data_IF_417168970377
#
_entry.id   IF_417168970377
#
_cell.length_a   1.000
_cell.length_b   1.000
_cell.length_c   1.000
_cell.angle_alpha   90.00
_cell.angle_beta   90.00
_cell.angle_gamma   90.00
#
_symmetry.space_group_name_H-M   'P 1'
#
loop_
_entity.id
_entity.type
_entity.pdbx_description
1 polymer ?
#
# COMPACT_ATOMS: atom_id res chain seq x y z
N UNK A 1 5.91 13.48 23.88
CA UNK A 1 6.26 14.81 23.10
C UNK A 1 4.67 15.51 22.88
N UNK A 2 3.07 15.08 22.87
CA UNK A 2 1.89 15.17 23.17
C UNK A 2 1.77 15.36 24.86
N UNK A 3 2.23 15.02 26.00
CA UNK A 3 2.43 14.95 27.28
C UNK A 3 2.86 16.55 27.69
N UNK A 4 3.97 16.90 26.73
CA UNK A 4 4.57 18.34 27.17
C UNK A 4 3.69 19.84 26.28
N UNK A 5 3.02 19.19 25.48
CA UNK A 5 1.82 20.23 24.90
C UNK A 5 3.06 20.91 23.38
N UNK A 6 4.12 19.86 22.42
CA UNK A 6 4.62 20.15 22.17
C UNK A 6 4.12 19.62 20.73
N UNK A 7 2.86 18.68 20.68
CA UNK A 7 2.40 18.33 19.39
C UNK A 7 0.93 17.95 19.86
N UNK A 8 -0.19 19.10 18.80
CA UNK A 8 -1.21 18.94 18.93
C UNK A 8 -2.03 18.54 17.75
N UNK A 9 -1.18 18.72 16.74
CA UNK A 9 -1.85 18.05 15.15
C UNK A 9 -1.25 16.84 14.18
N UNK A 10 -1.68 15.74 14.70
CA UNK A 10 -1.05 14.39 14.41
C UNK A 10 -1.32 13.88 12.86
N UNK A 11 -1.07 13.84 11.96
CA UNK A 11 -1.21 13.30 10.47
C UNK A 11 -1.01 11.57 10.18
N UNK A 12 -1.12 10.57 9.90
CA UNK A 12 -1.04 9.45 10.16
C UNK A 12 -1.59 8.94 8.63
N UNK A 13 -0.58 8.75 7.80
CA UNK A 13 -0.29 7.80 6.81
C UNK A 13 -0.56 6.38 6.74
N UNK A 14 -1.64 5.75 6.64
CA UNK A 14 -1.61 3.77 6.52
C UNK A 14 -2.37 3.45 5.28
N UNK A 15 -1.72 2.24 4.95
CA UNK A 15 -1.91 1.37 4.11
C UNK A 15 -4.06 1.50 4.26
N UNK A 16 -4.78 1.39 3.39
CA UNK A 16 -5.98 0.98 3.30
C UNK A 16 -6.34 -0.14 4.49
N UNK A 17 -5.77 -1.27 4.15
CA UNK A 17 -6.39 -2.43 5.38
C UNK A 17 -5.90 -2.29 6.47
N UNK A 18 -4.65 -1.79 6.80
CA UNK A 18 -4.87 -1.01 8.34
C UNK A 18 -5.34 0.29 8.84
N UNK A 19 -5.55 0.88 8.26
CA UNK A 19 -6.35 2.15 8.95
C UNK A 19 -7.02 2.11 10.27
N UNK A 20 -8.03 1.00 10.01
CA UNK A 20 -9.24 0.22 11.35
C UNK A 20 -8.46 0.00 12.18
N UNK A 21 -7.45 -0.62 12.11
CA UNK A 21 -6.38 -1.30 12.96
C UNK A 21 -5.82 -0.30 13.76
N UNK A 22 -5.45 0.86 13.06
CA UNK A 22 -4.90 2.18 13.44
C UNK A 22 -5.37 2.52 14.51
N UNK A 23 -6.89 3.40 13.75
CA UNK A 23 -8.12 4.00 15.08
C UNK A 23 -8.12 2.91 16.38
N UNK A 24 -8.04 1.82 16.14
CA UNK A 24 -8.17 0.59 17.15
C UNK A 24 -7.36 0.66 18.07
N UNK A 25 -5.87 0.85 17.22
CA UNK A 25 -4.66 0.55 18.47
C UNK A 25 -4.77 2.19 19.47
N UNK A 26 -4.70 3.21 18.48
CA UNK A 26 -4.73 4.42 18.75
C UNK A 26 -5.37 4.33 20.12
N UNK A 27 -6.78 4.25 19.82
CA UNK A 27 -7.77 4.56 21.16
C UNK A 27 -7.71 3.67 22.30
N UNK A 28 -7.36 2.22 21.70
CA UNK A 28 -7.22 0.91 23.01
C UNK A 28 -5.95 1.61 23.94
N UNK A 29 -4.75 1.06 23.11
CA UNK A 29 -3.77 1.43 23.56
C UNK A 29 -3.13 2.85 24.47
N UNK A 30 -3.46 3.61 24.00
CA UNK A 30 -2.98 5.35 24.24
C UNK A 30 -4.12 6.20 24.36
N UNK A 31 -5.77 5.71 24.40
CA UNK A 31 -6.92 6.87 24.73
C UNK A 31 -6.59 7.92 23.79
N UNK A 32 -6.25 7.88 22.47
CA UNK A 32 -6.55 8.72 21.34
C UNK A 32 -7.03 8.37 20.01
N UNK A 33 -8.27 9.97 19.80
CA UNK A 33 -9.09 9.78 19.02
C UNK A 33 -8.16 10.03 17.35
N UNK A 34 -8.40 9.50 16.81
CA UNK A 34 -8.09 9.56 15.18
C UNK A 34 -9.11 9.77 14.27
N UNK A 35 -9.62 10.70 13.80
CA UNK A 35 -10.32 11.02 12.83
C UNK A 35 -10.20 10.52 10.96
N UNK A 36 -11.15 9.21 11.23
CA UNK A 36 -11.00 8.71 9.13
C UNK A 36 -11.16 10.16 8.43
N UNK A 37 -10.45 10.55 7.28
CA UNK A 37 -10.57 10.97 6.58
C UNK A 37 -10.62 10.70 5.19
N UNK A 38 -11.95 10.16 4.38
CA UNK A 38 -11.60 9.86 2.91
C UNK A 38 -12.06 10.69 2.04
N UNK A 39 -11.93 10.63 0.56
CA UNK A 39 -11.81 11.59 0.04
C UNK A 39 -13.03 11.81 -0.62
N UNK A 40 -14.43 11.23 0.26
CA UNK A 40 -15.61 12.16 -0.18
C UNK A 40 -15.86 13.06 0.73
N UNK A 41 -15.19 12.98 1.98
CA UNK A 41 -15.28 14.40 3.12
C UNK A 41 -14.58 15.54 2.99
N UNK A 42 -13.57 15.49 2.29
CA UNK A 42 -13.12 16.78 1.36
C UNK A 42 -13.42 17.29 0.33
N UNK A 43 -14.39 16.35 -0.66
CA UNK A 43 -14.86 16.92 -1.86
C UNK A 43 -15.97 18.00 -2.08
N UNK A 44 -16.50 17.85 -0.94
CA UNK A 44 -17.77 18.46 -0.63
C UNK A 44 -17.27 20.18 -0.07
N UNK A 45 -16.58 20.29 0.71
CA UNK A 45 -16.24 21.50 1.73
C UNK A 45 -15.07 22.17 0.97
N UNK A 46 -15.55 23.73 0.72
CA UNK A 46 -14.63 24.98 0.33
C UNK A 46 -13.40 25.32 0.91
N UNK A 47 -13.36 25.47 2.36
CA UNK A 47 -12.40 25.19 3.11
C UNK A 47 -11.50 24.46 3.15
N UNK A 48 -10.48 24.36 3.86
CA UNK A 48 -9.54 23.18 4.18
C UNK A 48 -10.20 22.63 5.62
N UNK A 49 -10.69 21.55 4.90
CA UNK A 49 -10.77 20.38 6.16
C UNK A 49 -10.21 19.87 6.65
N UNK A 50 -9.08 19.46 6.41
CA UNK A 50 -8.25 18.84 7.80
C UNK A 50 -7.85 19.89 8.45
N UNK A 51 -8.25 21.17 8.45
CA UNK A 51 -7.77 21.80 9.48
C UNK A 51 -8.95 21.79 10.67
N UNK A 52 -9.90 21.28 10.44
CA UNK A 52 -10.89 20.86 11.29
C UNK A 52 -10.51 19.74 11.99
N UNK A 53 -9.91 18.90 12.31
CA UNK A 53 -9.52 18.12 12.98
C UNK A 53 -8.11 18.30 13.28
N UNK A 54 -7.77 17.78 14.36
CA UNK A 54 -6.30 18.02 15.27
C UNK A 54 -5.65 16.57 14.91
N UNK A 55 -6.37 15.34 15.10
CA UNK A 55 -6.26 14.08 15.03
C UNK A 55 -6.55 13.41 13.74
N UNK A 56 -5.86 13.02 12.38
CA UNK A 56 -6.61 12.52 10.86
C UNK A 56 -5.54 11.20 11.12
N UNK A 57 -6.08 10.31 10.19
CA UNK A 57 -5.88 9.14 10.31
C UNK A 57 -5.85 9.07 8.38
N UNK A 58 -5.69 8.86 7.19
CA UNK A 58 -5.85 8.63 6.00
C UNK A 58 -5.01 8.15 5.34
N UNK A 59 -5.10 7.23 3.91
CA UNK A 59 -4.38 6.36 2.92
C UNK A 59 -3.19 7.63 2.20
N UNK A 60 -2.27 7.19 1.97
CA UNK A 60 -1.22 7.71 0.93
C UNK A 60 -1.84 7.96 -0.57
N UNK A 61 -2.52 6.92 -0.83
CA UNK A 61 -3.50 6.71 -1.95
C UNK A 61 -4.36 8.10 -2.40
N UNK A 62 -4.92 8.51 -0.93
CA UNK A 62 -6.18 9.38 -1.32
C UNK A 62 -5.63 10.43 -1.15
N UNK A 63 -4.32 10.88 -0.92
CA UNK A 63 -3.98 12.29 -0.58
C UNK A 63 -2.42 12.93 -1.45
N UNK A 64 -2.22 11.62 -2.35
CA UNK A 64 -1.09 12.07 -3.29
C UNK A 64 -1.73 12.76 -4.66
N UNK A 65 -0.43 13.76 -5.17
CA UNK A 65 -0.92 14.64 -5.93
C UNK A 65 -1.14 13.58 -7.18
N UNK A 66 -1.91 13.78 -8.13
CA UNK A 66 -2.05 13.22 -9.58
C UNK A 66 -1.90 14.29 -10.52
N UNK A 67 -0.93 13.52 -11.30
CA UNK A 67 -0.34 14.20 -12.65
C UNK A 67 -1.02 14.27 -14.33
N UNK A 68 -1.82 13.43 -13.48
CA UNK A 68 -2.67 13.72 -14.96
C UNK A 68 -4.25 12.45 -14.97
N UNK A 69 -4.57 12.16 -15.72
CA UNK A 69 -6.05 11.91 -15.54
C UNK A 69 -6.83 11.68 -16.85
N UNK A 70 -7.37 10.96 -17.66
CA UNK A 70 -7.94 10.73 -18.67
C UNK A 70 -9.45 11.50 -18.84
N UNK A 71 -9.15 12.34 -19.64
CA UNK A 71 -10.93 13.01 -19.71
C UNK A 71 -10.94 13.86 -18.77
N UNK A 72 -9.90 14.57 -18.09
CA UNK A 72 -9.81 15.49 -16.88
C UNK A 72 -8.93 16.94 -18.08
N UNK A 73 -9.25 17.98 -17.38
CA UNK A 73 -8.96 19.19 -17.81
C UNK A 73 -7.60 19.41 -16.84
N UNK A 74 -6.45 20.45 -17.06
CA UNK A 74 -5.37 20.34 -16.15
C UNK A 74 -6.20 21.23 -14.48
N UNK A 75 -7.32 22.37 -15.16
CA UNK A 75 -8.05 22.92 -13.95
C UNK A 75 -8.74 22.62 -13.24
N UNK A 76 -9.53 20.48 -14.14
CA UNK A 76 -9.68 20.15 -12.92
C UNK A 76 -8.87 18.92 -12.03
N UNK A 77 -7.97 19.45 -12.48
CA UNK A 77 -6.66 17.84 -11.67
C UNK A 77 -6.29 19.13 -10.47
N UNK A 78 -5.95 20.34 -11.03
CA UNK A 78 -5.36 21.23 -10.45
C UNK A 78 -6.24 21.32 -9.20
N UNK A 79 -7.71 21.61 -9.21
CA UNK A 79 -8.46 21.93 -8.31
C UNK A 79 -8.38 20.48 -7.56
N UNK A 80 -8.53 19.02 -7.88
CA UNK A 80 -8.39 18.33 -7.09
C UNK A 80 -7.53 18.08 -6.37
N UNK A 81 -6.41 18.58 -6.70
CA UNK A 81 -5.08 18.74 -6.15
C UNK A 81 -4.99 19.68 -4.78
N UNK A 82 -5.20 20.38 -5.03
CA UNK A 82 -5.83 21.69 -4.26
C UNK A 82 -6.86 21.17 -2.49
N UNK A 83 -7.84 20.82 -2.94
CA UNK A 83 -8.74 19.64 -1.55
C UNK A 83 -7.58 18.58 -1.14
N UNK A 84 -6.89 17.51 -1.93
CA UNK A 84 -6.73 16.59 -0.91
C UNK A 84 -5.18 16.81 -0.85
N UNK A 85 -3.84 17.68 -1.51
CA UNK A 85 -2.55 17.80 -1.93
C UNK A 85 -2.10 18.97 -0.77
N UNK A 86 -2.17 20.27 -1.57
CA UNK A 86 -1.91 21.26 -0.95
C UNK A 86 -2.95 21.72 0.08
N UNK A 87 -4.04 21.54 0.60
CA UNK A 87 -4.77 22.13 1.34
C UNK A 87 -4.66 21.02 2.97
N UNK A 88 -3.48 19.79 2.60
CA UNK A 88 -3.03 18.67 3.68
C UNK A 88 -1.99 19.21 4.07
N UNK A 89 -1.31 19.83 2.95
CA UNK A 89 0.28 20.56 3.49
C UNK A 89 -0.26 21.31 4.45
N UNK A 90 -1.14 22.47 3.67
CA UNK A 90 -1.09 23.70 4.55
C UNK A 90 -1.52 23.44 5.75
N UNK A 91 -2.43 22.51 6.32
CA UNK A 91 -3.14 22.25 7.46
C UNK A 91 -2.19 22.06 8.84
N UNK A 92 -1.12 22.52 8.88
CA UNK A 92 -0.26 23.05 9.93
C UNK A 92 -0.23 21.61 10.64
N UNK A 93 0.39 20.48 10.33
CA UNK A 93 0.37 19.30 11.36
C UNK A 93 1.90 19.77 11.62
N UNK A 94 1.97 18.91 13.32
CA UNK A 94 3.14 18.85 14.36
C UNK A 94 3.84 18.03 14.22
N UNK A 95 3.21 16.45 13.42
CA UNK A 95 3.91 15.18 13.71
C UNK A 95 3.41 14.22 12.71
N UNK A 96 3.78 13.80 11.01
CA UNK A 96 3.30 13.08 10.39
C UNK A 96 4.03 11.86 10.40
N UNK A 97 3.21 10.93 10.75
CA UNK A 97 3.24 9.30 10.66
C UNK A 97 2.97 8.87 9.33
N UNK A 98 4.04 7.77 9.47
CA UNK A 98 3.68 7.41 7.77
C UNK A 98 4.43 5.92 7.83
N UNK A 99 3.36 4.91 7.64
CA UNK A 99 3.32 3.48 8.16
C UNK A 99 3.54 3.06 6.44
N UNK A 100 4.28 1.94 6.00
CA UNK A 100 4.99 1.32 5.10
C UNK A 100 5.21 2.55 4.63
N UNK A 101 6.52 2.87 4.69
CA UNK A 101 6.87 4.23 4.56
C UNK A 101 8.10 4.34 2.91
N UNK A 102 8.55 2.75 2.57
CA UNK A 102 8.94 2.57 2.07
C UNK A 102 8.79 2.49 0.48
N UNK A 103 6.66 2.32 0.65
CA UNK A 103 6.91 3.26 -0.59
C UNK A 103 6.72 4.34 -1.26
N UNK A 104 6.85 5.23 -0.35
CA UNK A 104 7.20 6.97 -0.17
C UNK A 104 8.39 7.04 -1.33
N UNK A 105 9.02 6.29 -1.50
CA UNK A 105 10.90 5.85 -2.27
C UNK A 105 10.52 5.98 -3.21
N UNK A 106 9.04 5.48 -3.80
CA UNK A 106 9.06 5.41 -5.96
C UNK A 106 10.01 4.47 -6.66
N UNK A 107 9.94 4.73 -8.00
CA UNK A 107 10.54 4.00 -8.78
C UNK A 107 11.39 5.54 -9.48
N UNK A 108 10.86 6.46 -9.41
CA UNK A 108 11.63 7.77 -9.42
C UNK A 108 11.07 9.04 -8.57
N UNK A 109 11.97 10.18 -8.49
CA UNK A 109 11.43 11.61 -7.88
C UNK A 109 10.12 11.97 -8.03
N UNK A 110 9.94 12.19 -9.61
CA UNK A 110 8.40 12.09 -10.26
C UNK A 110 7.51 11.44 -9.53
N UNK A 111 7.38 10.22 -8.96
CA UNK A 111 6.51 9.96 -8.48
C UNK A 111 5.27 10.20 -7.80
N UNK A 112 4.12 10.58 -7.28
CA UNK A 112 3.07 11.08 -6.93
C UNK A 112 3.13 11.00 -5.47
N UNK A 113 4.11 10.06 -4.89
CA UNK A 113 3.54 9.47 -3.74
C UNK A 113 5.23 9.78 -3.11
N UNK A 114 6.42 10.10 -4.01
CA UNK A 114 7.68 10.72 -3.91
C UNK A 114 7.47 12.05 -3.40
N UNK A 115 6.54 12.74 -4.68
CA UNK A 115 5.87 14.16 -4.55
C UNK A 115 5.23 14.41 -2.76
N UNK A 116 4.20 13.50 -2.20
CA UNK A 116 3.59 13.71 -1.12
C UNK A 116 4.84 13.72 -0.28
N UNK A 117 5.26 12.26 0.03
CA UNK A 117 6.41 12.75 1.17
C UNK A 117 7.56 13.59 1.39
N UNK A 118 8.11 14.43 0.11
CA UNK A 118 8.88 15.23 0.05
C UNK A 118 7.95 17.17 0.55
N UNK A 119 6.88 16.81 -0.13
CA UNK A 119 5.73 18.12 0.57
C UNK A 119 5.60 18.07 2.23
N UNK A 120 5.00 16.82 2.68
CA UNK A 120 4.66 16.59 4.02
C UNK A 120 5.88 17.15 4.78
N UNK A 121 7.30 16.06 4.02
CA UNK A 121 8.56 16.68 4.42
C UNK A 121 9.19 17.93 5.06
N UNK A 122 8.65 18.63 3.89
CA UNK A 122 9.38 20.14 3.94
C UNK A 122 7.86 20.66 4.87
N UNK A 123 6.49 20.83 4.71
CA UNK A 123 5.51 21.43 5.35
C UNK A 123 5.41 20.94 7.20
N UNK A 124 6.23 20.09 7.38
CA UNK A 124 6.20 19.51 9.06
C UNK A 124 7.30 19.63 9.87
N UNK A 125 7.15 20.22 10.82
CA UNK A 125 8.46 19.75 11.75
C UNK A 125 8.54 18.65 11.99
N UNK A 126 7.94 17.48 11.85
CA UNK A 126 8.46 16.38 12.78
C UNK A 126 8.33 15.45 11.85
N UNK A 127 8.48 14.45 11.14
CA UNK A 127 8.05 13.17 10.42
C UNK A 127 8.42 12.02 10.89
N UNK A 128 7.78 10.86 11.33
CA UNK A 128 8.14 9.33 11.66
C UNK A 128 7.79 8.88 10.35
N UNK A 129 8.96 7.38 10.06
CA UNK A 129 8.61 7.05 8.82
C UNK A 129 8.77 6.09 9.38
N UNK A 130 8.04 5.04 9.13
CA UNK A 130 7.14 3.34 9.24
C UNK A 130 8.18 2.54 8.64
N UNK A 131 8.61 1.87 8.47
CA UNK A 131 8.85 0.57 7.74
C UNK A 131 9.49 -0.82 8.11
N UNK A 132 9.16 -1.87 7.41
CA UNK A 132 9.69 -3.12 8.04
C UNK A 132 11.20 -3.43 7.34
N UNK A 133 10.93 -2.99 6.07
CA UNK A 133 11.98 -3.17 4.67
C UNK A 133 12.33 -2.30 3.97
N UNK A 134 13.03 -0.84 5.12
CA UNK A 134 13.08 0.15 4.19
C UNK A 134 14.03 0.22 2.85
N UNK A 135 14.96 -0.77 2.74
CA UNK A 135 15.82 -0.86 1.75
C UNK A 135 15.20 -1.55 0.61
N UNK A 136 14.58 -2.56 0.92
CA UNK A 136 14.27 -3.68 -0.54
C UNK A 136 14.90 -3.83 -1.26
N UNK A 137 16.40 -3.77 -1.33
CA UNK A 137 17.66 -4.18 -2.03
C UNK A 137 17.39 -2.90 -3.49
N UNK A 138 16.92 -1.87 -3.12
CA UNK A 138 16.70 -0.68 -4.53
C UNK A 138 17.80 0.23 -3.29
N UNK A 139 18.86 0.80 -3.47
CA UNK A 139 19.55 1.49 -2.72
C UNK A 139 19.28 2.65 -3.59
N UNK A 140 18.72 2.96 -4.49
CA UNK A 140 18.06 4.48 -4.67
C UNK A 140 16.45 4.89 -4.34
N UNK A 141 16.25 3.95 -3.95
CA UNK A 141 14.88 4.16 -3.37
C UNK A 141 14.81 4.61 -1.74
N UNK A 142 16.12 3.82 -1.01
CA UNK A 142 16.11 4.01 0.15
C UNK A 142 16.86 5.39 -0.01
N UNK A 143 17.97 5.85 -0.84
CA UNK A 143 18.37 7.37 -0.62
C UNK A 143 17.10 8.36 -0.82
N UNK A 144 16.26 8.11 -1.73
CA UNK A 144 15.16 9.09 -1.68
C UNK A 144 14.29 8.97 -0.32
N UNK A 145 14.01 7.96 -0.19
CA UNK A 145 13.10 7.65 1.83
C UNK A 145 14.29 8.80 2.54
N UNK A 146 15.27 8.08 3.08
CA UNK A 146 15.97 8.63 3.89
C UNK A 146 16.25 10.54 3.55
N UNK A 147 16.21 10.76 2.06
CA UNK A 147 16.34 12.39 1.54
C UNK A 147 15.16 12.61 2.36
N UNK A 148 14.17 12.10 2.70
CA UNK A 148 12.83 12.96 3.15
C UNK A 148 13.15 13.31 4.67
N UNK A 149 14.42 13.04 5.41
CA UNK A 149 14.12 13.20 6.96
C UNK A 149 15.66 14.11 6.65
N UNK A 150 16.39 14.26 5.81
CA UNK A 150 17.53 15.21 5.40
C UNK A 150 18.09 15.13 4.42
N UNK A 151 17.47 16.34 3.79
CA UNK A 151 18.45 16.00 2.32
C UNK A 151 19.66 17.07 1.89
N UNK A 152 20.08 17.60 3.46
CA UNK A 152 21.19 17.69 3.04
C UNK A 152 22.05 17.25 3.36
N UNK A 153 21.76 16.17 4.37
CA UNK A 153 23.06 15.07 4.81
C UNK A 153 23.00 13.79 3.96
N UNK A 154 21.63 14.37 2.97
CA UNK A 154 21.54 12.88 1.57
C UNK A 154 21.22 13.67 0.82
N UNK A 155 22.36 14.48 0.14
CA UNK A 155 22.19 15.18 -1.24
C UNK A 155 22.17 14.11 -2.39
N UNK A 156 22.81 12.96 -2.60
CA UNK A 156 23.08 12.01 -3.70
C UNK A 156 23.15 10.57 -2.96
N UNK A 157 22.43 9.60 -3.36
CA UNK A 157 23.05 7.88 -2.94
C UNK A 157 24.21 7.57 -2.69
N UNK A 158 25.52 8.62 -2.67
CA UNK A 158 27.11 8.26 -2.57
C UNK A 158 27.26 8.60 -1.28
N UNK A 159 26.24 9.38 -0.53
CA UNK A 159 26.29 9.92 0.92
C UNK A 159 25.46 9.39 2.00
N UNK A 160 24.62 7.46 1.44
CA UNK A 160 24.18 6.96 1.91
C UNK A 160 25.27 5.93 2.24
N UNK A 161 25.71 5.91 3.45
CA UNK A 161 26.33 4.35 3.89
C UNK A 161 25.79 4.10 5.73
N UNK A 162 26.21 3.54 6.35
CA UNK A 162 25.48 2.53 7.39
C UNK A 162 26.00 3.82 8.63
N UNK A 163 27.24 4.33 8.68
CA UNK A 163 27.73 5.33 9.65
C UNK A 163 26.68 6.35 9.31
N UNK A 164 26.64 6.63 8.24
CA UNK A 164 25.66 8.10 7.97
C UNK A 164 23.96 7.88 8.09
N UNK A 165 23.55 6.87 8.25
CA UNK A 165 22.05 6.69 8.18
C UNK A 165 22.23 6.24 9.76
N UNK A 166 22.93 5.78 10.63
CA UNK A 166 22.89 5.27 12.20
C UNK A 166 22.24 6.32 13.35
N UNK A 167 22.36 8.05 12.82
CA UNK A 167 21.32 9.04 13.52
C UNK A 167 19.86 9.03 13.05
N UNK A 168 19.51 8.63 12.09
CA UNK A 168 17.81 8.80 11.18
C UNK A 168 17.38 7.55 11.73
N UNK A 169 18.17 6.09 11.75
CA UNK A 169 17.66 4.98 12.13
C UNK A 169 17.66 4.27 13.17
N UNK A 170 16.41 4.05 13.83
CA UNK A 170 15.87 2.82 15.29
C UNK A 170 15.03 1.95 14.60
N UNK A 171 15.72 0.63 14.71
CA UNK A 171 16.13 -0.74 14.13
C UNK A 171 15.94 -1.32 15.15
N UNK A 172 15.33 -2.09 15.36
CA UNK A 172 14.64 -3.44 16.68
C UNK A 172 14.28 -4.77 15.38
N UNK A 173 15.09 -5.31 15.81
CA UNK A 173 15.54 -7.61 15.12
C UNK A 173 14.55 -7.89 16.42
N UNK A 174 13.54 -8.82 15.69
CA UNK A 174 13.67 -9.99 16.91
C UNK A 174 14.66 -10.67 17.52
N UNK A 175 15.26 -10.90 16.58
CA UNK A 175 16.53 -11.83 16.84
C UNK A 175 17.51 -11.02 18.48
N UNK A 176 17.65 -9.88 18.25
CA UNK A 176 17.97 -9.05 19.14
C UNK A 176 17.34 -8.53 20.44
N UNK A 177 15.74 -8.99 20.58
CA UNK A 177 14.84 -8.32 21.09
C UNK A 177 15.05 -9.28 22.38
N UNK A 178 15.60 -8.60 23.97
CA UNK A 178 15.89 -9.10 25.07
C UNK A 178 14.47 -8.83 26.20
N UNK A 179 13.93 -9.09 26.59
CA UNK A 179 13.33 -9.44 28.08
C UNK A 179 14.12 -8.36 29.25
N UNK A 180 13.42 -8.03 29.99
CA UNK A 180 14.07 -7.77 31.31
C UNK A 180 15.23 -7.79 32.16
N UNK A 181 15.35 -9.29 32.26
CA UNK A 181 16.68 -10.14 32.89
C UNK A 181 17.56 -10.16 31.36
N UNK A 182 17.53 -10.43 30.61
CA UNK A 182 18.53 -9.84 29.32
C UNK A 182 18.50 -11.18 28.62
N UNK A 183 16.99 -12.01 28.49
CA UNK A 183 16.54 -13.79 28.02
C UNK A 183 16.31 -13.08 26.45
N UNK A 184 16.24 -13.50 25.61
CA UNK A 184 16.03 -13.59 24.29
C UNK A 184 14.52 -13.76 24.39
N UNK A 185 13.31 -13.01 23.85
CA UNK A 185 11.83 -12.82 23.37
C UNK A 185 11.61 -13.63 22.68
N UNK A 186 12.11 -14.09 21.52
CA UNK A 186 11.82 -14.37 20.11
C UNK A 186 12.88 -15.99 20.20
N UNK A 187 12.51 -16.78 19.86
CA UNK A 187 13.31 -18.56 19.67
C UNK A 187 14.08 -18.15 18.41
N UNK A 188 14.91 -18.36 17.70
CA UNK A 188 15.33 -18.81 16.74
C UNK A 188 15.06 -19.03 15.62
N UNK A 189 14.13 -18.44 14.61
CA UNK A 189 13.89 -18.85 13.46
C UNK A 189 14.71 -19.65 12.75
N UNK A 190 14.68 -20.98 12.29
CA UNK A 190 15.19 -21.65 11.33
C UNK A 190 13.91 -21.89 10.10
N UNK A 191 14.77 -21.22 8.61
CA UNK A 191 14.07 -21.87 7.37
C UNK A 191 14.75 -23.03 6.70
N UNK A 192 13.98 -23.89 6.47
CA UNK A 192 14.35 -25.22 5.71
C UNK A 192 13.43 -25.03 3.94
N UNK A 193 14.11 -25.16 3.39
CA UNK A 193 13.50 -25.75 2.27
C UNK A 193 13.25 -27.12 1.98
N UNK A 194 12.19 -27.55 1.76
CA UNK A 194 11.63 -29.12 1.69
C UNK A 194 11.21 -28.99 0.17
N UNK A 195 11.67 -29.71 -0.82
CA UNK A 195 10.71 -30.02 -1.97
C UNK A 195 10.07 -31.47 -1.70
N UNK A 196 9.24 -30.70 -2.17
CA UNK A 196 7.56 -31.68 -2.50
C UNK A 196 7.41 -32.09 -3.69
N UNK A 197 7.85 -33.53 -3.69
CA UNK A 197 7.46 -34.29 -5.58
C UNK A 197 6.18 -34.83 -5.25
N UNK A 198 5.68 -34.66 -6.65
CA UNK A 198 4.46 -35.29 -6.70
C UNK A 198 4.12 -36.70 -6.67
N UNK A 199 3.02 -37.25 -5.71
CA UNK A 199 3.20 -38.39 -5.75
C UNK A 199 1.79 -38.80 -6.69
N UNK A 200 1.98 -40.09 -6.97
CA UNK A 200 0.27 -40.73 -7.63
C UNK A 200 -1.17 -40.76 -6.75
N UNK A 201 -0.76 -40.80 -5.67
CA UNK A 201 -1.83 -40.41 -4.97
C UNK A 201 -2.67 -38.38 -5.32
N UNK A 202 -1.87 -37.59 -5.86
CA UNK A 202 -1.79 -36.10 -6.17
C UNK A 202 -1.92 -36.25 -7.62
N UNK A 203 -2.08 -37.17 -8.24
CA UNK A 203 -2.19 -36.90 -10.10
C UNK A 203 -3.69 -36.11 -10.51
N UNK A 204 -4.83 -36.03 -9.59
CA UNK A 204 -5.63 -35.45 -10.04
C UNK A 204 -5.12 -33.45 -9.65
N UNK A 205 -4.48 -33.57 -8.75
CA UNK A 205 -3.96 -32.13 -7.92
C UNK A 205 -2.82 -31.72 -9.02
N UNK A 206 -1.95 -32.58 -9.71
CA UNK A 206 -1.40 -32.09 -10.39
C UNK A 206 -1.48 -31.52 -11.88
N UNK A 207 -2.55 -32.37 -12.48
CA UNK A 207 -3.39 -31.99 -13.66
C UNK A 207 -4.07 -30.64 -13.44
N UNK A 208 -4.78 -30.32 -12.16
CA UNK A 208 -5.21 -29.05 -11.78
C UNK A 208 -4.13 -28.16 -11.87
N UNK A 209 -3.09 -28.10 -11.12
CA UNK A 209 -2.50 -27.43 -11.47
C UNK A 209 -1.88 -27.09 -12.74
N UNK A 210 -1.28 -27.86 -13.37
CA UNK A 210 -0.78 -27.60 -14.73
C UNK A 210 -1.66 -26.84 -15.80
N UNK A 211 -3.06 -27.34 -15.78
CA UNK A 211 -4.10 -26.80 -16.32
C UNK A 211 -4.45 -25.22 -16.00
N UNK A 212 -4.20 -25.40 -15.07
CA UNK A 212 -4.41 -23.72 -14.46
C UNK A 212 -3.35 -22.64 -14.61
N UNK A 213 -2.18 -23.46 -14.54
CA UNK A 213 -1.03 -22.86 -14.84
C UNK A 213 -0.51 -22.17 -16.25
N UNK A 214 -1.38 -23.11 -17.20
CA UNK A 214 -1.70 -22.86 -18.58
C UNK A 214 -2.54 -21.39 -19.13
N UNK A 215 -3.51 -21.93 -18.34
CA UNK A 215 -4.89 -21.31 -18.73
C UNK A 215 -3.90 -19.67 -18.15
N UNK A 216 -3.44 -19.76 -17.12
CA UNK A 216 -2.72 -17.98 -16.41
C UNK A 216 -1.81 -17.98 -17.45
N UNK A 217 -0.72 -18.80 -17.75
CA UNK A 217 0.20 -17.84 -18.48
C UNK A 217 0.27 -17.44 -19.90
N UNK A 218 -1.04 -18.48 -20.69
CA UNK A 218 -2.08 -18.42 -21.85
C UNK A 218 -2.74 -16.65 -21.81
N UNK A 219 -3.35 -16.54 -21.03
CA UNK A 219 -4.49 -15.48 -20.21
C UNK A 219 -3.60 -14.00 -20.08
N UNK A 220 -2.13 -14.49 -19.33
CA UNK A 220 -1.26 -13.38 -19.31
C UNK A 220 -0.71 -12.84 -20.31
N UNK A 221 -0.16 -14.08 -21.19
CA UNK A 221 0.31 -13.66 -22.40
C UNK A 221 -0.75 -12.77 -23.30
N UNK A 222 -2.07 -12.74 -23.88
CA UNK A 222 -3.15 -12.15 -24.54
C UNK A 222 -3.01 -11.04 -24.01
N UNK A 223 -3.29 -11.26 -22.29
CA UNK A 223 -3.53 -9.80 -21.91
C UNK A 223 -2.48 -8.42 -22.28
N UNK A 224 -1.35 -8.77 -21.86
CA UNK A 224 -0.33 -8.45 -22.06
C UNK A 224 0.00 -7.46 -23.86
N UNK A 225 -0.42 -8.44 -24.85
CA UNK A 225 -0.72 -7.82 -25.94
C UNK A 225 -1.71 -7.22 -26.22
N UNK A 226 -2.86 -7.05 -25.83
CA UNK A 226 -3.93 -6.15 -26.03
C UNK A 226 -3.83 -5.11 -24.38
N UNK A 227 -2.59 -5.06 -24.08
CA UNK A 227 -2.89 -3.90 -23.02
C UNK A 227 -3.63 -4.27 -22.00
N UNK A 228 -4.38 -5.14 -22.00
CA UNK A 228 -4.96 -5.19 -20.41
C UNK A 228 -4.53 -5.92 -19.16
N UNK A 229 -4.15 -4.64 -18.56
CA UNK A 229 -3.08 -4.82 -17.46
C UNK A 229 -3.94 -5.67 -16.06
N UNK A 230 -4.62 -5.15 -16.06
CA UNK A 230 -5.61 -5.88 -15.16
C UNK A 230 -5.64 -7.13 -15.69
N UNK A 231 -6.22 -8.03 -16.51
CA UNK A 231 -6.38 -9.34 -17.05
C UNK A 231 -5.16 -10.17 -16.61
N UNK A 232 -3.36 -9.21 -16.89
CA UNK A 232 -2.56 -9.88 -16.91
C UNK A 232 -2.23 -10.18 -15.50
N UNK A 233 -2.86 -9.42 -14.81
CA UNK A 233 -2.48 -8.97 -13.29
C UNK A 233 -3.68 -10.48 -12.48
N UNK A 234 -4.98 -10.88 -12.98
CA UNK A 234 -5.54 -11.59 -12.60
C UNK A 234 -5.24 -13.23 -12.72
N UNK A 235 -4.85 -13.48 -14.21
CA UNK A 235 -3.83 -14.55 -14.53
C UNK A 235 -2.58 -14.63 -13.12
N UNK A 236 -1.94 -13.98 -12.84
CA UNK A 236 -0.98 -13.62 -11.48
C UNK A 236 -1.28 -14.22 -10.57
N UNK A 237 -2.51 -13.71 -10.49
CA UNK A 237 -3.08 -14.64 -9.07
C UNK A 237 -4.15 -15.85 -8.86
N UNK A 238 -4.51 -15.90 -10.06
CA UNK A 238 -4.86 -17.31 -10.54
C UNK A 238 -3.52 -18.83 -9.86
N UNK A 239 -2.83 -18.16 -10.49
CA UNK A 239 -1.30 -19.10 -10.00
C UNK A 239 -1.14 -19.18 -8.91
N UNK A 240 -1.38 -17.89 -7.95
CA UNK A 240 -0.63 -17.59 -6.67
C UNK A 240 -1.76 -18.64 -6.20
N UNK A 241 -3.55 -18.37 -6.38
CA UNK A 241 -4.22 -19.50 -5.46
C UNK A 241 -4.44 -20.83 -5.74
N UNK A 242 -3.61 -21.53 -6.75
CA UNK A 242 -3.90 -22.60 -7.01
C UNK A 242 -2.37 -23.58 -6.08
N UNK A 243 -1.30 -23.07 -6.30
CA UNK A 243 -0.64 -23.12 -5.41
C UNK A 243 -0.49 -23.39 -3.99
N UNK A 244 -1.59 -22.38 -3.67
CA UNK A 244 -1.72 -21.89 -1.82
C UNK A 244 -3.18 -22.71 -1.75
N UNK A 245 -4.21 -22.90 -2.17
CA UNK A 245 -5.54 -23.71 -2.31
C UNK A 245 -6.51 -23.95 -3.02
N UNK A 246 -6.48 -25.15 -3.19
CA UNK A 246 -7.70 -26.21 -4.35
C UNK A 246 -8.83 -25.15 -4.11
N UNK A 247 -9.43 -24.93 -2.76
CA UNK A 247 -10.75 -24.62 -2.62
C UNK A 247 -10.86 -22.80 -2.92
N UNK A 248 -9.92 -22.07 -2.83
CA UNK A 248 -9.42 -20.54 -3.30
C UNK A 248 -9.40 -20.67 -4.52
N UNK A 249 -8.82 -21.44 -5.88
CA UNK A 249 -9.05 -21.59 -7.16
C UNK A 249 -10.45 -21.79 -7.60
N UNK A 250 -10.91 -22.82 -7.06
CA UNK A 250 -12.22 -22.94 -7.36
C UNK A 250 -13.05 -21.91 -7.31
N UNK A 251 -13.33 -21.55 -6.25
CA UNK A 251 -14.03 -20.09 -5.98
C UNK A 251 -14.11 -18.58 -6.75
N UNK A 252 -12.88 -18.88 -7.02
CA UNK A 252 -11.81 -17.68 -8.20
C UNK A 252 -12.32 -18.10 -10.04
N UNK A 253 -12.01 -19.51 -9.82
CA UNK A 253 -12.47 -19.67 -11.58
C UNK A 253 -14.46 -19.54 -11.54
N UNK A 254 -14.83 -19.77 -10.59
CA UNK A 254 -16.40 -19.80 -10.68
C UNK A 254 -17.26 -17.98 -10.84
N UNK A 255 -16.43 -17.96 -10.15
CA UNK A 255 -16.55 -15.92 -10.28
C UNK A 255 -16.38 -15.46 -11.50
N UNK A 256 -15.07 -15.89 -12.29
CA UNK A 256 -14.60 -15.73 -13.08
C UNK A 256 -15.41 -16.36 -14.26
N UNK A 257 -15.60 -17.19 -14.35
CA UNK A 257 -16.60 -17.90 -15.24
C UNK A 257 -18.09 -16.85 -15.33
N UNK A 258 -18.76 -16.96 -13.93
CA UNK A 258 -20.17 -15.85 -14.20
C UNK A 258 -19.96 -14.07 -14.62
N UNK A 259 -18.46 -14.05 -14.55
CA UNK A 259 -18.24 -12.53 -14.92
C UNK A 259 -18.53 -13.05 -16.80
N UNK A 260 -17.20 -13.39 -16.97
CA UNK A 260 -17.63 -14.20 -19.00
C UNK A 260 -19.34 -14.35 -19.61
N UNK A 261 -20.01 -15.18 -18.40
CA UNK A 261 -21.13 -15.26 -18.96
C UNK A 261 -22.20 -14.33 -19.21
N UNK A 262 -21.72 -13.33 -18.00
CA UNK A 262 -22.01 -11.58 -17.89
C UNK A 262 -21.88 -11.16 -19.40
N UNK A 263 -20.89 -10.81 -19.79
CA UNK A 263 -20.24 -10.05 -20.60
C UNK A 263 -20.66 -10.92 -21.90
N UNK A 264 -21.31 -12.45 -22.29
CA UNK A 264 -21.80 -12.67 -23.35
C UNK A 264 -22.89 -12.25 -23.61
N UNK A 265 -23.62 -11.93 -22.63
CA UNK A 265 -25.05 -11.55 -22.53
C UNK A 265 -25.42 -10.32 -22.98
N UNK A 266 -24.48 -9.47 -22.87
CA UNK A 266 -24.41 -7.97 -22.62
C UNK A 266 -23.35 -7.40 -24.20
N UNK A 267 -24.21 -7.27 -25.15
CA UNK A 267 -23.65 -6.67 -26.53
C UNK A 267 -22.91 -5.39 -26.00
N UNK A 268 -21.81 -4.77 -26.50
CA UNK A 268 -21.55 -3.80 -26.14
C UNK A 268 -21.81 -2.37 -25.73
N UNK A 269 -21.68 -2.27 -24.14
CA UNK A 269 -21.19 -0.70 -23.68
C UNK A 269 -20.50 -0.49 -22.80
N UNK A 270 -19.82 0.34 -22.88
CA UNK A 270 -19.07 0.98 -21.89
C UNK A 270 -18.24 0.26 -20.56
N UNK A 271 -17.68 -0.39 -20.68
CA UNK A 271 -16.61 -0.87 -19.56
C UNK A 271 -15.16 -0.63 -20.11
N UNK A 272 -15.01 0.48 -20.25
CA UNK A 272 -13.19 1.02 -20.43
C UNK A 272 -13.05 2.31 -19.26
N UNK A 273 -13.33 1.62 -17.91
CA UNK A 273 -13.02 2.29 -16.97
C UNK A 273 -11.59 2.12 -16.49
N UNK A 274 -11.02 3.47 -16.62
CA UNK A 274 -9.58 4.03 -16.11
C UNK A 274 -9.32 2.88 -14.95
N UNK A 275 -8.41 1.53 -15.34
CA UNK A 275 -7.97 0.80 -14.72
C UNK A 275 -6.63 1.32 -14.49
N UNK A 276 -6.30 2.37 -13.76
CA UNK A 276 -5.26 2.59 -12.77
C UNK A 276 -4.40 1.55 -11.89
N UNK A 277 -3.41 1.59 -11.89
CA UNK A 277 -2.45 0.12 -11.28
C UNK A 277 -2.76 -0.24 -10.19
N UNK A 278 -3.47 1.16 -9.14
CA UNK A 278 -3.67 0.79 -8.04
C UNK A 278 -5.58 0.51 -7.85
N UNK A 279 -5.89 1.14 -8.74
CA UNK A 279 -7.72 0.10 -8.55
C UNK A 279 -7.32 -0.83 -8.66
N UNK A 280 -6.54 -1.85 -9.82
CA UNK A 280 -6.48 -3.20 -9.21
C UNK A 280 -5.75 -3.52 -8.02
N UNK A 281 -5.01 -3.57 -7.12
CA UNK A 281 -4.76 -3.41 -5.93
C UNK A 281 -5.97 -3.35 -4.84
N UNK A 282 -6.47 -2.06 -5.08
CA UNK A 282 -8.00 -1.94 -3.99
C UNK A 282 -8.76 -3.25 -4.37
N UNK A 283 -9.21 -3.23 -5.84
CA UNK A 283 -10.28 -4.62 -6.24
C UNK A 283 -9.61 -6.06 -5.64
N UNK A 284 -8.02 -5.79 -5.61
CA UNK A 284 -8.01 -7.22 -5.59
C UNK A 284 -7.96 -7.47 -3.32
N UNK A 285 -7.92 -6.48 -2.98
CA UNK A 285 -7.42 -6.95 -1.59
C UNK A 285 -8.78 -7.02 -1.09
N UNK A 286 -9.85 -6.02 -1.70
CA UNK A 286 -11.88 -6.49 -1.75
C UNK A 286 -11.99 -7.60 -2.17
N UNK A 287 -11.43 -8.40 -3.51
CA UNK A 287 -12.07 -9.31 -3.66
C UNK A 287 -11.13 -10.44 -2.89
N UNK A 288 -9.92 -10.64 -2.31
CA UNK A 288 -9.68 -11.01 -1.39
C UNK A 288 -10.23 -11.44 -0.13
N UNK A 289 -10.36 -10.28 0.79
CA UNK A 289 -11.50 -9.87 1.87
C UNK A 289 -12.79 -11.02 1.29
N UNK A 290 -13.68 -10.80 0.59
CA UNK A 290 -14.56 -11.38 -0.21
C UNK A 290 -14.21 -13.18 -0.57
N UNK A 291 -13.45 -13.25 -0.88
CA UNK A 291 -12.38 -14.85 -1.29
C UNK A 291 -12.52 -15.50 0.59
N UNK A 292 -11.86 -14.79 0.97
CA UNK A 292 -11.22 -15.23 2.43
C UNK A 292 -12.15 -15.18 3.58
N UNK A 293 -12.79 -14.17 3.34
CA UNK A 293 -14.37 -14.02 5.18
C UNK A 293 -15.50 -14.34 4.00
N UNK A 294 -16.16 -15.45 3.57
CA UNK A 294 -17.13 -15.51 3.34
C UNK A 294 -18.37 -15.32 4.61
N UNK A 295 -18.10 -15.70 5.46
CA UNK A 295 -19.12 -15.45 6.56
C UNK A 295 -19.54 -14.05 7.22
N UNK A 296 -19.39 -12.91 6.50
CA UNK A 296 -19.94 -11.72 6.86
C UNK A 296 -20.73 -11.31 5.67
N UNK A 297 -21.71 -11.72 5.40
CA UNK A 297 -22.43 -11.52 4.74
C UNK A 297 -23.80 -12.27 4.87
#
# INVERSE_FOLDING_TARGET
MKIRDRIKRILILAPRGLVYQWISEMKNRFNEDFQLIEPSDYAIFEENYWQRFDQVITTVDSVKPLTSRKGWSESKIESYNDKRFNNLLLAGWDLVIVDESHKLGGTSSSVARYRLGKGLAESTPNILLLSATPHQGNRKQFHRLISLLDPKAFPNPNYVSKESVEPYIVRTEKRNTIDSEGKLLFTKRTTLLKNIDWQEKHERQKDLYERITDYALNGYNQAKKENRQHLAFLMILMQRLVSSSTRAIKSALEKRLHVLELEKSQTDTELEEDWDEKDGQMQLDEIFEKILNPLNN
#
